data_IF_277034412200
#
_entry.id   IF_277034412200
#
_cell.length_a   1.000
_cell.length_b   1.000
_cell.length_c   1.000
_cell.angle_alpha   90.00
_cell.angle_beta   90.00
_cell.angle_gamma   90.00
#
_symmetry.space_group_name_H-M   'P 1'
#
loop_
_entity.id
_entity.type
_entity.pdbx_description
1 polymer ?
#
# COMPACT_ATOMS: atom_id res chain seq x y z
N UNK A 1 21.12 -0.84 -32.79
CA UNK A 1 20.55 0.03 -31.82
C UNK A 1 20.81 -0.98 -30.71
N UNK A 2 21.49 -0.67 -29.68
CA UNK A 2 22.33 -1.99 -28.47
C UNK A 2 21.45 -0.86 -27.19
N UNK A 3 20.33 -1.83 -26.66
CA UNK A 3 20.12 -1.11 -25.17
C UNK A 3 21.11 -1.02 -24.14
N UNK A 4 21.92 -0.61 -23.53
CA UNK A 4 22.67 -0.91 -22.63
C UNK A 4 22.08 -0.61 -21.22
N UNK A 5 22.40 -1.68 -20.06
CA UNK A 5 22.11 -1.10 -19.11
C UNK A 5 21.81 0.16 -17.98
N UNK A 6 22.67 1.36 -18.94
CA UNK A 6 22.07 2.88 -18.43
C UNK A 6 21.39 3.14 -18.84
N UNK A 7 20.31 2.56 -20.52
CA UNK A 7 19.47 3.53 -21.22
C UNK A 7 18.37 2.06 -21.35
N UNK A 8 17.66 1.75 -20.40
CA UNK A 8 16.01 0.90 -20.23
C UNK A 8 15.34 1.78 -19.64
N UNK A 9 14.45 2.62 -20.35
CA UNK A 9 13.30 3.98 -20.11
C UNK A 9 12.65 3.13 -19.50
N UNK A 10 11.77 2.80 -18.45
CA UNK A 10 10.55 2.55 -18.58
C UNK A 10 9.58 3.49 -19.22
N UNK A 11 8.53 2.54 -20.17
CA UNK A 11 7.83 3.33 -20.53
C UNK A 11 6.34 3.35 -20.36
N UNK A 12 5.73 3.92 -19.52
CA UNK A 12 4.56 4.09 -19.06
C UNK A 12 3.77 4.68 -20.29
N UNK A 13 2.46 3.41 -20.53
CA UNK A 13 1.35 3.70 -21.87
C UNK A 13 0.14 3.61 -21.16
N UNK A 14 -0.77 4.60 -21.45
CA UNK A 14 -1.88 4.84 -20.93
C UNK A 14 -2.62 3.65 -22.03
N UNK A 15 -3.55 2.55 -21.02
CA UNK A 15 -4.73 1.90 -22.01
C UNK A 15 -5.72 2.51 -21.78
N UNK A 16 -6.21 2.88 -22.32
CA UNK A 16 -8.17 3.38 -22.32
C UNK A 16 -9.04 2.56 -22.84
N UNK A 17 -10.10 1.90 -21.90
CA UNK A 17 -11.66 0.87 -22.50
C UNK A 17 -12.72 2.12 -22.58
N UNK A 18 -13.55 2.03 -23.27
CA UNK A 18 -14.48 2.62 -23.76
C UNK A 18 -15.61 1.59 -24.09
N UNK A 19 -16.86 1.54 -23.10
CA UNK A 19 -18.37 0.57 -23.28
C UNK A 19 -18.89 1.17 -24.68
N UNK A 20 -19.89 0.57 -24.93
CA UNK A 20 -21.49 0.73 -25.79
C UNK A 20 -22.23 2.03 -25.29
N UNK A 21 -21.68 2.77 -24.29
CA UNK A 21 -22.81 3.90 -23.54
C UNK A 21 -21.65 5.08 -23.67
N UNK A 22 -20.57 4.68 -24.36
CA UNK A 22 -19.48 5.74 -24.23
C UNK A 22 -18.67 6.08 -22.88
N UNK A 23 -18.63 5.45 -21.71
CA UNK A 23 -17.65 5.73 -20.43
C UNK A 23 -16.65 4.99 -20.66
N UNK A 24 -15.78 5.70 -20.33
CA UNK A 24 -14.18 5.66 -20.46
C UNK A 24 -13.57 5.25 -19.13
N UNK A 25 -12.70 4.42 -19.05
CA UNK A 25 -12.04 4.01 -18.12
C UNK A 25 -10.32 3.57 -18.45
N UNK A 26 -9.36 3.85 -17.69
CA UNK A 26 -7.87 3.48 -18.32
C UNK A 26 -7.53 2.59 -17.05
N UNK A 27 -6.24 1.94 -17.24
CA UNK A 27 -4.95 1.32 -16.50
C UNK A 27 -3.95 2.21 -17.21
N UNK A 28 -2.75 1.91 -16.62
CA UNK A 28 -1.53 2.23 -16.66
C UNK A 28 -0.50 0.60 -16.93
N UNK A 29 -0.01 0.57 -17.68
CA UNK A 29 0.81 -0.54 -18.13
C UNK A 29 2.17 0.16 -18.35
N UNK A 30 3.43 -0.68 -17.20
CA UNK A 30 4.62 -0.24 -17.76
C UNK A 30 5.47 -1.03 -18.60
N UNK A 31 5.77 -0.43 -19.08
CA UNK A 31 6.72 -1.61 -20.73
C UNK A 31 8.29 -1.04 -20.00
N UNK A 32 8.64 -2.35 -19.41
CA UNK A 32 10.11 -2.16 -18.83
C UNK A 32 10.89 -3.00 -20.25
N UNK A 33 11.82 -2.27 -20.81
CA UNK A 33 12.73 -2.73 -21.59
C UNK A 33 13.72 -3.97 -20.59
N UNK A 34 14.20 -5.15 -20.50
CA UNK A 34 15.05 -5.97 -19.70
C UNK A 34 16.35 -5.74 -21.02
N UNK A 35 17.66 -6.06 -20.18
CA UNK A 35 18.79 -6.02 -20.70
C UNK A 35 18.43 -7.98 -20.86
N UNK A 36 18.55 -8.45 -22.13
CA UNK A 36 18.92 -9.76 -22.76
C UNK A 36 20.38 -10.16 -22.36
N UNK A 37 21.17 -9.09 -22.42
CA UNK A 37 22.63 -9.51 -22.71
C UNK A 37 23.75 -10.18 -21.82
N UNK A 38 23.96 -11.23 -21.81
CA UNK A 38 24.61 -12.00 -21.16
C UNK A 38 25.96 -11.12 -20.40
N UNK A 39 26.94 -10.51 -20.87
CA UNK A 39 27.86 -10.23 -21.05
C UNK A 39 27.66 -8.37 -20.52
N UNK A 40 26.90 -7.62 -20.80
CA UNK A 40 26.40 -6.24 -20.16
C UNK A 40 25.56 -6.47 -19.04
N UNK A 41 24.36 -7.35 -18.87
CA UNK A 41 23.74 -7.85 -17.50
C UNK A 41 23.85 -9.05 -17.46
N UNK A 42 25.00 -9.48 -16.75
CA UNK A 42 24.72 -11.09 -16.30
C UNK A 42 23.51 -11.41 -15.60
N UNK A 43 23.24 -12.68 -15.77
CA UNK A 43 21.64 -13.19 -15.19
C UNK A 43 22.57 -13.50 -13.56
N UNK A 44 21.50 -13.08 -12.82
CA UNK A 44 21.95 -13.22 -11.00
C UNK A 44 22.71 -11.99 -10.55
N UNK A 45 22.73 -11.02 -11.32
CA UNK A 45 23.28 -9.57 -10.69
C UNK A 45 21.99 -8.95 -9.66
N UNK A 46 22.30 -8.86 -8.26
CA UNK A 46 21.96 -8.34 -7.32
C UNK A 46 21.42 -7.01 -7.78
N UNK A 47 19.86 -6.44 -7.52
CA UNK A 47 19.10 -5.29 -8.03
C UNK A 47 18.89 -5.01 -6.69
N UNK A 48 19.77 -3.89 -5.99
CA UNK A 48 19.45 -3.29 -4.46
C UNK A 48 17.84 -2.23 -5.13
N UNK A 49 16.85 -2.92 -4.55
CA UNK A 49 16.09 -1.85 -4.32
C UNK A 49 15.70 -1.39 -2.65
N UNK A 50 14.84 -0.22 -3.01
CA UNK A 50 14.74 0.75 -1.41
C UNK A 50 13.30 0.98 -1.90
N UNK A 51 13.06 1.61 -0.65
CA UNK A 51 11.06 2.38 -0.45
C UNK A 51 11.39 3.04 0.89
N UNK A 52 10.36 3.52 1.04
CA UNK A 52 9.38 4.45 2.23
C UNK A 52 7.90 3.46 2.24
N UNK A 53 7.73 3.26 4.02
CA UNK A 53 6.70 3.31 4.39
C UNK A 53 6.19 4.83 5.10
N UNK A 54 4.99 5.49 4.84
CA UNK A 54 4.58 6.79 5.60
C UNK A 54 3.38 6.59 5.41
N UNK A 55 2.93 7.65 6.60
CA UNK A 55 1.57 7.83 6.59
C UNK A 55 0.74 8.75 5.49
N UNK A 56 -0.41 8.86 5.27
CA UNK A 56 -0.48 10.35 4.56
C UNK A 56 0.20 11.60 4.70
N UNK A 57 0.55 12.00 5.61
CA UNK A 57 0.70 13.08 6.50
C UNK A 57 2.54 12.81 5.92
N UNK A 58 2.97 12.00 5.63
CA UNK A 58 4.31 11.81 5.27
C UNK A 58 5.21 11.49 6.45
N UNK A 59 4.90 11.12 7.56
CA UNK A 59 5.23 10.87 8.77
C UNK A 59 5.96 9.19 8.28
N UNK A 60 7.12 9.10 8.25
CA UNK A 60 7.86 7.49 8.27
C UNK A 60 7.43 6.48 9.38
N UNK A 61 7.03 5.79 9.22
CA UNK A 61 6.59 4.26 10.21
C UNK A 61 7.53 3.39 10.34
N UNK A 62 7.95 3.44 11.58
CA UNK A 62 9.16 2.24 12.12
C UNK A 62 8.56 0.96 12.37
N UNK A 63 9.13 -0.35 12.24
CA UNK A 63 8.88 -1.66 12.49
C UNK A 63 7.93 -2.14 11.53
N UNK A 64 8.01 -1.89 10.14
CA UNK A 64 6.80 -2.30 9.30
C UNK A 64 7.53 -3.58 8.73
N UNK A 65 7.19 -4.58 8.79
CA UNK A 65 7.73 -5.66 7.78
C UNK A 65 7.15 -5.77 6.53
N UNK A 66 8.50 -5.62 5.51
CA UNK A 66 8.45 -5.65 4.42
C UNK A 66 8.49 -7.10 4.06
N UNK A 67 7.70 -7.85 3.28
CA UNK A 67 7.69 -9.63 3.10
C UNK A 67 7.54 -9.23 1.30
N UNK A 68 8.91 -10.22 1.19
CA UNK A 68 9.60 -10.48 0.05
C UNK A 68 8.50 -11.61 -0.56
N UNK A 69 8.30 -12.20 -1.56
CA UNK A 69 7.64 -13.26 -2.08
C UNK A 69 8.30 -13.93 -3.48
N UNK A 70 9.18 -14.79 -3.60
CA UNK A 70 9.53 -15.04 -5.46
C UNK A 70 9.95 -16.27 -5.53
N UNK A 71 10.53 -17.00 -6.51
CA UNK A 71 10.33 -18.33 -7.06
C UNK A 71 11.56 -18.83 -5.79
N UNK A 72 12.46 -17.89 -5.26
CA UNK A 72 13.69 -18.62 -4.55
C UNK A 72 13.53 -19.73 -3.26
N UNK A 73 14.19 -20.63 -2.99
CA UNK A 73 13.95 -21.56 -1.93
C UNK A 73 13.71 -20.57 -0.22
N UNK A 74 14.71 -19.72 -0.48
CA UNK A 74 14.44 -18.39 0.95
C UNK A 74 13.38 -17.85 0.49
N UNK A 75 12.30 -18.02 0.34
CA UNK A 75 11.31 -16.91 0.17
C UNK A 75 10.21 -17.77 1.10
N UNK A 76 9.72 -16.50 2.06
CA UNK A 76 9.44 -15.45 2.23
C UNK A 76 10.78 -14.80 2.89
N UNK A 77 10.97 -13.72 2.17
CA UNK A 77 11.82 -12.93 3.45
C UNK A 77 11.18 -11.78 3.73
N UNK A 78 11.75 -11.44 5.32
CA UNK A 78 11.29 -10.02 6.07
C UNK A 78 12.47 -9.11 6.08
N UNK A 79 11.70 -8.11 5.97
CA UNK A 79 12.86 -6.57 6.34
C UNK A 79 12.17 -5.56 6.96
N UNK A 80 12.51 -5.04 7.66
CA UNK A 80 12.30 -3.96 8.62
C UNK A 80 12.46 -2.77 8.35
N UNK A 81 11.21 -1.77 8.38
CA UNK A 81 11.57 -0.62 8.35
C UNK A 81 12.52 0.50 9.65
N UNK A 82 13.26 1.31 9.05
CA UNK A 82 13.89 2.09 10.09
C UNK A 82 12.81 2.97 10.89
N UNK A 83 13.59 4.20 11.30
CA UNK A 83 12.87 5.00 12.55
C UNK A 83 12.59 6.28 11.65
N UNK A 84 12.63 6.02 10.15
CA UNK A 84 12.19 7.37 9.38
C UNK A 84 11.63 6.15 8.19
N UNK A 85 10.86 5.11 8.29
CA UNK A 85 9.88 4.28 7.16
C UNK A 85 11.20 3.83 6.28
N UNK A 86 12.51 3.86 6.38
CA UNK A 86 12.70 3.76 5.33
C UNK A 86 13.27 2.20 5.20
N UNK A 87 13.47 1.35 4.39
CA UNK A 87 13.86 -0.01 3.89
C UNK A 87 14.98 -0.15 2.64
N UNK A 88 15.31 -1.18 2.55
CA UNK A 88 15.94 -1.47 1.69
C UNK A 88 17.25 -3.03 1.40
N UNK A 89 16.60 -3.39 0.61
CA UNK A 89 17.01 -4.91 0.02
C UNK A 89 17.31 -5.46 -1.38
N UNK A 90 17.82 -6.38 -1.24
CA UNK A 90 18.55 -6.98 -2.55
C UNK A 90 17.75 -8.01 -3.48
N UNK A 91 17.48 -8.32 -4.29
CA UNK A 91 16.44 -8.89 -5.02
C UNK A 91 17.36 -9.37 -6.55
N UNK A 92 17.59 -10.73 -6.54
CA UNK A 92 18.14 -11.69 -7.20
C UNK A 92 16.97 -11.67 -8.64
N UNK A 93 15.67 -12.05 -8.65
CA UNK A 93 14.91 -12.22 -9.56
C UNK A 93 13.59 -11.40 -9.07
N UNK A 94 12.77 -10.82 -10.28
CA UNK A 94 11.36 -10.40 -9.90
C UNK A 94 10.78 -10.72 -8.49
N UNK A 95 10.12 -9.85 -7.46
CA UNK A 95 9.83 -10.42 -6.74
C UNK A 95 8.28 -9.51 -6.42
N UNK A 96 7.36 -9.87 -5.63
CA UNK A 96 6.26 -9.24 -5.28
C UNK A 96 6.96 -8.80 -3.94
N UNK A 97 6.61 -7.61 -3.34
CA UNK A 97 6.85 -6.82 -2.17
C UNK A 97 5.13 -6.77 -1.62
N UNK A 98 5.10 -6.84 -0.22
CA UNK A 98 4.22 -6.48 0.66
C UNK A 98 4.62 -5.75 1.92
N UNK A 99 3.55 -5.04 2.50
CA UNK A 99 3.88 -4.61 4.33
C UNK A 99 2.96 -5.31 4.58
N UNK A 100 3.59 -5.55 6.21
CA UNK A 100 2.71 -6.19 7.12
C UNK A 100 2.62 -5.20 8.75
N UNK A 101 2.28 -5.05 9.01
CA UNK A 101 2.06 -4.55 10.59
C UNK A 101 0.86 -4.95 11.21
N UNK A 102 0.95 -5.65 12.40
CA UNK A 102 -0.39 -5.48 13.26
C UNK A 102 -0.23 -5.69 14.49
N UNK A 103 -0.11 -4.40 14.87
CA UNK A 103 0.25 -3.68 16.52
C UNK A 103 -1.04 -2.88 17.13
N UNK A 104 -0.69 -2.88 18.26
CA UNK A 104 -1.04 -1.76 19.16
C UNK A 104 -2.45 -0.93 18.67
N UNK A 105 -3.50 -2.07 17.91
CA UNK A 105 -4.79 -1.93 17.25
C UNK A 105 -5.30 -0.55 17.84
N UNK A 106 -5.36 0.05 19.26
CA UNK A 106 -6.21 0.80 19.82
C UNK A 106 -5.12 2.12 19.53
N UNK A 107 -3.72 2.02 19.02
CA UNK A 107 -3.12 3.65 18.90
C UNK A 107 -3.68 4.57 18.40
N UNK A 108 -3.86 5.60 18.42
CA UNK A 108 -4.88 7.07 17.94
C UNK A 108 -6.53 6.32 17.80
N UNK A 109 -6.83 5.28 18.02
CA UNK A 109 -8.20 5.17 18.07
C UNK A 109 -8.89 5.94 19.05
N UNK A 110 -10.05 6.28 19.16
CA UNK A 110 -10.47 7.59 19.65
C UNK A 110 -12.01 7.52 19.44
N UNK A 111 -13.24 8.07 20.55
CA UNK A 111 -14.13 8.57 20.35
C UNK A 111 -14.49 9.52 19.18
N UNK A 112 -13.46 10.61 18.73
CA UNK A 112 -13.57 11.17 17.71
C UNK A 112 -13.85 10.83 16.14
N UNK A 113 -12.68 9.65 16.22
CA UNK A 113 -13.11 9.07 14.84
C UNK A 113 -14.29 8.23 14.54
N UNK A 114 -14.65 7.76 15.91
CA UNK A 114 -16.42 6.96 15.47
C UNK A 114 -17.44 8.57 14.96
N UNK A 115 -17.16 9.77 15.84
CA UNK A 115 -18.14 10.74 15.25
C UNK A 115 -17.88 10.96 13.61
N UNK A 116 -16.59 10.94 13.39
CA UNK A 116 -16.12 11.42 12.28
C UNK A 116 -16.54 10.08 10.91
N UNK A 117 -16.50 9.50 11.26
CA UNK A 117 -17.43 8.33 10.38
C UNK A 117 -18.90 8.55 10.43
N UNK A 118 -19.25 8.43 11.91
CA UNK A 118 -20.80 8.98 12.10
C UNK A 118 -21.46 10.19 11.04
N UNK A 119 -20.32 11.10 10.93
CA UNK A 119 -20.96 12.12 9.95
C UNK A 119 -20.90 11.85 8.55
N UNK A 120 -19.67 11.21 8.31
CA UNK A 120 -19.84 11.05 6.94
C UNK A 120 -20.49 9.68 6.56
N UNK A 121 -21.02 8.72 7.19
CA UNK A 121 -22.29 8.06 7.41
C UNK A 121 -23.75 8.84 6.87
N UNK A 122 -24.06 9.90 7.66
CA UNK A 122 -25.09 10.92 7.63
C UNK A 122 -25.08 11.84 6.46
N UNK A 123 -24.07 11.72 5.23
CA UNK A 123 -23.68 12.44 4.82
C UNK A 123 -23.52 14.24 5.50
N UNK A 124 -23.12 14.36 7.18
CA UNK A 124 -23.50 15.77 7.05
C UNK A 124 -21.83 16.11 6.98
N UNK A 125 -20.75 15.54 6.89
CA UNK A 125 -19.40 16.26 7.18
C UNK A 125 -18.68 14.60 6.40
N UNK A 126 -18.33 15.03 4.90
CA UNK A 126 -17.70 13.45 4.13
C UNK A 126 -16.53 13.27 4.64
N UNK A 127 -15.84 12.39 4.31
CA UNK A 127 -14.54 11.88 4.84
C UNK A 127 -14.03 12.49 3.34
N UNK A 128 -13.04 13.20 3.20
CA UNK A 128 -12.64 13.61 2.10
C UNK A 128 -10.82 12.94 1.29
N UNK A 129 -10.48 12.14 2.31
CA UNK A 129 -9.81 11.43 2.03
C UNK A 129 -10.04 9.71 1.46
N UNK A 130 -8.97 9.17 0.35
CA UNK A 130 -9.26 7.63 0.24
C UNK A 130 -8.34 7.52 1.73
N UNK A 131 -7.48 6.90 1.89
CA UNK A 131 -6.73 6.99 2.86
C UNK A 131 -7.52 6.82 4.11
N UNK A 132 -8.05 7.73 4.79
CA UNK A 132 -9.27 8.00 5.41
C UNK A 132 -10.39 6.88 5.25
N UNK A 133 -10.83 7.18 3.98
CA UNK A 133 -11.87 5.91 4.12
C UNK A 133 -11.72 4.51 4.25
N UNK A 134 -10.17 3.92 3.85
CA UNK A 134 -9.68 3.23 4.16
C UNK A 134 -9.55 2.81 5.97
N UNK A 135 -9.39 3.45 6.12
CA UNK A 135 -9.34 3.54 8.35
C UNK A 135 -10.25 3.65 8.50
N UNK A 136 -11.39 3.97 7.68
CA UNK A 136 -12.81 3.66 8.20
C UNK A 136 -13.72 2.81 8.40
N UNK A 137 -13.16 1.65 7.44
CA UNK A 137 -13.12 0.86 6.92
C UNK A 137 -13.04 -0.51 8.18
N UNK A 138 -13.30 -0.63 9.10
CA UNK A 138 -12.90 -1.99 10.45
C UNK A 138 -13.17 -3.13 9.59
N UNK A 139 -14.22 -3.19 9.50
CA UNK A 139 -14.39 -4.61 9.13
C UNK A 139 -14.11 -5.64 7.84
N UNK A 140 -13.57 -4.45 7.19
CA UNK A 140 -12.61 -4.69 5.93
C UNK A 140 -14.03 -5.23 4.70
N UNK A 141 -15.03 -4.55 4.30
CA UNK A 141 -15.88 -4.56 3.21
C UNK A 141 -15.88 -4.08 2.23
N UNK A 142 -15.17 -3.07 1.85
CA UNK A 142 -14.89 -2.18 1.18
C UNK A 142 -16.06 -1.15 0.96
N UNK A 143 -16.93 -1.23 2.40
CA UNK A 143 -17.68 0.15 2.55
C UNK A 143 -17.39 0.78 3.66
N UNK A 144 -18.14 1.96 3.95
CA UNK A 144 -18.29 2.64 4.97
C UNK A 144 -19.24 2.75 5.84
N UNK A 145 -19.80 1.92 6.82
CA UNK A 145 -20.96 1.83 7.23
C UNK A 145 -21.41 1.47 8.65
N UNK A 146 -22.52 1.42 9.39
CA UNK A 146 -22.83 1.55 10.86
C UNK A 146 -22.02 -0.03 11.29
N UNK A 147 -21.28 -0.95 10.37
CA UNK A 147 -20.38 -2.04 10.97
C UNK A 147 -19.42 -1.79 11.42
N UNK A 148 -18.87 -0.69 10.79
CA UNK A 148 -17.40 -0.34 11.16
C UNK A 148 -17.46 0.53 12.08
N UNK A 149 -18.22 0.86 12.81
CA UNK A 149 -18.72 1.77 13.93
C UNK A 149 -18.84 0.45 15.07
N UNK A 150 -19.47 -0.49 14.58
CA UNK A 150 -19.47 -1.29 15.29
C UNK A 150 -18.36 -1.87 16.06
N UNK A 151 -17.60 -2.79 15.29
CA UNK A 151 -16.30 -3.17 15.35
C UNK A 151 -15.75 -2.31 16.06
N UNK A 152 -15.11 -0.93 15.70
CA UNK A 152 -14.39 0.08 16.62
C UNK A 152 -14.91 0.55 18.23
N UNK A 153 -16.34 0.61 17.90
CA UNK A 153 -16.79 0.27 19.55
C UNK A 153 -16.68 -0.61 20.19
N UNK A 154 -16.54 -1.62 19.97
CA UNK A 154 -15.97 -3.37 20.50
C UNK A 154 -14.61 -2.88 20.97
N UNK A 155 -13.57 -2.62 20.04
CA UNK A 155 -12.11 -2.45 20.30
C UNK A 155 -12.39 -1.43 21.45
N UNK A 156 -12.78 -0.26 21.26
CA UNK A 156 -12.46 0.75 22.32
C UNK A 156 -13.13 -0.03 23.84
N UNK A 157 -14.18 -0.34 24.39
CA UNK A 157 -14.64 -1.11 25.24
C UNK A 157 -14.01 -2.28 25.39
N UNK A 158 -13.05 -2.44 24.85
CA UNK A 158 -12.27 -3.98 25.14
C UNK A 158 -13.04 -5.09 25.01
N UNK A 159 -14.03 -5.15 24.67
CA UNK A 159 -14.33 -6.71 24.58
C UNK A 159 -14.23 -7.78 23.00
N UNK A 160 -13.49 -6.82 22.19
CA UNK A 160 -12.40 -7.75 22.05
C UNK A 160 -11.18 -7.26 21.08
N UNK A 161 -10.30 -7.59 21.04
CA UNK A 161 -8.49 -7.34 21.11
C UNK A 161 -8.05 -6.92 19.84
N UNK A 162 -9.09 -7.52 18.58
CA UNK A 162 -8.34 -7.20 17.27
C UNK A 162 -9.66 -7.18 16.17
N UNK A 163 -9.12 -6.64 15.08
CA UNK A 163 -10.73 -6.55 14.03
C UNK A 163 -10.72 -8.22 13.70
N UNK A 164 -12.15 -8.61 13.99
CA UNK A 164 -12.21 -9.95 13.16
C UNK A 164 -11.45 -10.46 12.00
N UNK A 165 -11.94 -9.54 11.33
CA UNK A 165 -11.47 -9.62 9.88
C UNK A 165 -10.49 -8.38 9.21
N UNK A 166 -10.07 -8.00 10.05
CA UNK A 166 -8.94 -6.79 9.57
C UNK A 166 -7.80 -7.10 10.15
N UNK A 167 -6.15 -5.92 10.04
CA UNK A 167 -5.38 -6.02 10.61
C UNK A 167 -5.68 -4.72 10.66
N UNK A 168 -4.75 -4.06 11.83
CA UNK A 168 -4.65 -2.77 12.73
C UNK A 168 -3.64 -1.59 11.66
N UNK A 169 -3.05 -2.20 10.62
CA UNK A 169 -2.78 -1.40 9.68
C UNK A 169 -2.88 -2.27 8.17
N UNK A 170 -3.33 -0.66 7.14
CA UNK A 170 -3.50 -1.18 5.87
C UNK A 170 -1.87 -0.57 5.23
N UNK A 171 -1.52 -1.03 3.90
CA UNK A 171 -0.50 -0.14 3.42
C UNK A 171 -1.11 -0.46 1.75
N UNK A 172 -1.96 0.61 1.67
CA UNK A 172 -1.85 0.61 -0.02
C UNK A 172 -0.78 0.98 -1.00
N UNK A 173 -0.20 0.86 -1.97
CA UNK A 173 0.90 0.96 -2.57
C UNK A 173 0.53 2.77 -3.02
N UNK A 174 1.70 3.13 -2.85
CA UNK A 174 1.96 4.74 -3.43
C UNK A 174 1.04 4.79 -4.38
N UNK A 175 1.63 4.56 -5.82
CA UNK A 175 2.16 4.98 -7.06
C UNK A 175 0.57 4.42 -7.93
N UNK A 176 -0.43 3.69 -7.05
CA UNK A 176 -2.02 3.81 -7.63
C UNK A 176 -2.73 5.18 -7.40
N UNK A 177 -3.61 5.24 -8.65
CA UNK A 177 -4.56 5.83 -8.58
C UNK A 177 -6.04 5.95 -7.71
N UNK A 178 -6.33 6.36 -6.54
CA UNK A 178 -7.21 6.67 -5.74
C UNK A 178 -8.08 7.85 -5.84
N UNK A 179 -8.97 7.44 -5.19
CA UNK A 179 -9.73 9.26 -4.92
C UNK A 179 -11.11 8.62 -4.08
N UNK A 180 -11.80 10.02 -3.83
CA UNK A 180 -12.94 9.94 -2.58
C UNK A 180 -14.11 8.85 -2.79
N UNK A 181 -14.49 8.97 -4.27
CA UNK A 181 -15.51 8.09 -5.18
C UNK A 181 -15.18 7.00 -5.40
N UNK A 182 -13.72 6.26 -5.49
CA UNK A 182 -13.20 5.01 -5.79
C UNK A 182 -12.34 4.58 -5.20
N UNK A 183 -12.02 4.67 -3.44
CA UNK A 183 -11.16 4.28 -2.60
C UNK A 183 -11.08 2.38 -2.87
N UNK A 184 -11.59 2.07 -2.76
CA UNK A 184 -12.01 0.47 -3.24
C UNK A 184 -12.44 -0.14 -4.22
N UNK A 185 -11.28 -1.19 -4.31
CA UNK A 185 -9.84 -1.76 -4.22
C UNK A 185 -9.11 -1.17 -4.52
N UNK A 186 -7.66 -1.28 -3.12
CA UNK A 186 -6.27 -1.05 -3.88
C UNK A 186 -5.73 -2.37 -3.80
N UNK A 187 -4.73 -1.93 -4.05
CA UNK A 187 -3.66 -2.25 -4.06
C UNK A 187 -2.68 -2.38 -2.89
N UNK A 188 -1.99 -3.71 -2.22
CA UNK A 188 -0.97 -3.81 -0.90
C UNK A 188 0.17 -4.50 -1.64
N UNK A 189 -0.12 -5.13 -2.92
CA UNK A 189 1.31 -5.41 -3.23
C UNK A 189 1.72 -4.83 -4.42
N UNK A 190 3.72 -4.98 -4.52
CA UNK A 190 3.53 -4.54 -6.01
C UNK A 190 5.06 -5.11 -6.46
N UNK A 191 5.24 -5.80 -7.57
CA UNK A 191 5.97 -6.14 -8.25
C UNK A 191 7.33 -5.42 -8.36
N UNK A 192 8.59 -5.88 -7.40
CA UNK A 192 9.67 -5.16 -7.53
C UNK A 192 10.99 -5.95 -8.76
N UNK A 193 11.05 -5.48 -9.70
CA UNK A 193 11.93 -5.75 -10.93
C UNK A 193 13.25 -5.84 -11.01
N UNK A 194 13.98 -7.22 -11.24
CA UNK A 194 14.93 -7.24 -11.63
C UNK A 194 16.01 -6.38 -12.35
N UNK A 195 17.14 -5.18 -12.47
CA UNK A 195 17.76 -4.73 -13.46
C UNK A 195 17.89 -3.21 -13.13
N UNK A 196 18.54 -2.90 -14.02
CA UNK A 196 18.30 -1.49 -13.93
C UNK A 196 17.26 -0.18 -14.43
N UNK A 197 16.70 0.21 -13.17
CA UNK A 197 15.30 0.84 -13.10
C UNK A 197 15.80 1.71 -11.74
N UNK A 198 15.12 2.71 -11.22
CA UNK A 198 15.32 3.47 -10.01
C UNK A 198 12.85 2.93 -9.86
N UNK A 199 12.94 1.93 -9.50
CA UNK A 199 11.92 1.74 -8.63
C UNK A 199 11.34 2.57 -7.51
N UNK A 200 10.18 3.40 -7.27
CA UNK A 200 9.57 4.02 -6.16
C UNK A 200 9.30 2.65 -5.22
N UNK A 201 9.49 1.94 -4.28
CA UNK A 201 8.60 0.85 -3.77
C UNK A 201 8.28 1.78 -2.42
N UNK A 202 7.20 2.30 -2.67
CA UNK A 202 6.48 2.91 -1.59
C UNK A 202 5.21 2.42 -0.82
N UNK A 203 5.03 2.48 0.17
CA UNK A 203 3.70 2.01 0.83
C UNK A 203 2.82 3.31 1.57
N UNK A 204 1.82 3.22 1.70
CA UNK A 204 1.09 4.44 2.50
C UNK A 204 0.82 3.70 3.85
N UNK A 205 0.91 3.68 4.97
CA UNK A 205 0.65 3.26 6.06
C UNK A 205 -0.87 3.45 6.19
N UNK A 206 -2.07 3.11 6.31
CA UNK A 206 -3.39 3.47 6.81
C UNK A 206 -3.93 3.04 8.31
N UNK A 207 -3.93 3.29 9.26
CA UNK A 207 -4.18 2.70 10.83
C UNK A 207 -5.63 2.65 10.92
N UNK A 208 -6.23 1.57 10.58
CA UNK A 208 -7.95 1.15 11.11
C UNK A 208 -8.03 2.07 12.47
N UNK A 209 -9.24 2.46 11.99
CA UNK A 209 -9.98 3.00 13.23
C UNK A 209 -9.45 4.14 13.43
N UNK A 210 -8.43 5.06 13.01
CA UNK A 210 -8.03 5.96 13.08
C UNK A 210 -8.44 7.18 11.94
N UNK A 211 -9.20 7.93 11.74
CA UNK A 211 -9.34 9.02 10.77
C UNK A 211 -9.06 10.05 10.87
N UNK A 212 -8.93 10.64 12.47
CA UNK A 212 -7.95 11.72 12.34
C UNK A 212 -6.90 11.94 12.22
N UNK A 213 -5.78 10.33 12.29
CA UNK A 213 -4.58 10.19 11.73
C UNK A 213 -3.60 11.30 12.91
N UNK A 214 -4.11 10.57 14.47
CA UNK A 214 -3.28 11.00 15.12
C UNK A 214 -2.58 9.40 15.61
N UNK A 215 -2.63 8.37 15.11
CA UNK A 215 -1.83 7.47 15.52
C UNK A 215 0.30 7.67 15.58
N UNK A 216 0.59 7.47 16.90
CA UNK A 216 1.93 7.46 16.99
C UNK A 216 2.25 6.30 15.65
N UNK A 217 3.76 7.02 15.14
CA UNK A 217 4.40 6.53 13.89
C UNK A 217 5.96 5.79 14.29
#
# INVERSE_FOLDING_TARGET
>A
MIFTKANLPGVTLKMSVIDWNNNVDYCSVDLRLVCNDPINCPPGSATRIAGNVHTESGQGVMNVDIVTTSNLPENPTIYRTDNKGNYGLEIYTDTELSAHKNDDVMNGVSTLDLVMIQRHILGIEPITSPYKLIAADANHDGQVTASDLTEIIQLVLGTTKEYPNNYSWRFPIEDQVMSVDRPFPYLESMIAHTGPGDGNYNFIAVKIGDVSGNAVV
#
